data_IF_610544363785
#
_entry.id   IF_610544363785
#
_cell.length_a   1.000
_cell.length_b   1.000
_cell.length_c   1.000
_cell.angle_alpha   90.00
_cell.angle_beta   90.00
_cell.angle_gamma   90.00
#
_symmetry.space_group_name_H-M   'P 1'
#
loop_
_entity.id
_entity.type
_entity.pdbx_description
1 polymer ?
#
# COMPACT_ATOMS: atom_id res chain seq x y z
N UNK A 1 -21.78 -9.03 -7.75
CA UNK A 1 -21.86 -8.04 -8.85
C UNK A 1 -22.05 -7.03 -8.83
N UNK A 2 -20.84 -5.67 -9.03
CA UNK A 2 -20.75 -4.35 -8.88
C UNK A 2 -21.17 -3.29 -10.28
N UNK A 3 -22.10 -3.02 -10.74
CA UNK A 3 -22.45 -2.50 -11.85
C UNK A 3 -21.59 -0.95 -12.05
N UNK A 4 -20.31 -0.99 -12.86
CA UNK A 4 -20.02 0.40 -13.61
C UNK A 4 -19.56 0.90 -14.46
N UNK A 5 -20.58 0.57 -15.11
CA UNK A 5 -20.01 1.13 -16.85
C UNK A 5 -19.74 2.85 -17.27
N UNK A 6 -18.27 2.43 -18.35
CA UNK A 6 -18.44 3.12 -19.02
C UNK A 6 -18.34 4.74 -18.66
N UNK A 7 -17.44 5.42 -18.51
CA UNK A 7 -17.00 6.91 -18.67
C UNK A 7 -15.85 6.93 -19.92
N UNK A 8 -15.97 7.76 -21.07
CA UNK A 8 -15.21 8.00 -21.75
C UNK A 8 -14.01 9.30 -21.29
N UNK A 9 -13.09 9.25 -20.94
CA UNK A 9 -11.81 10.13 -20.54
C UNK A 9 -10.09 9.77 -20.81
N UNK A 10 -10.13 9.81 -21.79
CA UNK A 10 -8.87 9.10 -21.86
C UNK A 10 -7.47 10.10 -21.08
N UNK A 11 -7.65 10.97 -20.99
CA UNK A 11 -6.65 11.76 -19.76
C UNK A 11 -6.78 11.23 -18.23
N UNK A 12 -8.10 10.52 -17.81
CA UNK A 12 -8.50 9.43 -16.74
C UNK A 12 -7.69 8.36 -16.98
N UNK A 13 -7.77 7.93 -18.15
CA UNK A 13 -6.97 6.23 -18.66
C UNK A 13 -5.18 6.50 -18.36
N UNK A 14 -4.40 7.76 -18.78
CA UNK A 14 -3.19 7.66 -18.35
C UNK A 14 -2.76 7.69 -17.14
N UNK A 15 -3.60 8.38 -16.12
CA UNK A 15 -3.44 8.42 -14.79
C UNK A 15 -3.50 7.32 -13.88
N UNK A 16 -4.55 6.27 -14.52
CA UNK A 16 -4.84 5.28 -13.76
C UNK A 16 -4.27 4.27 -14.29
N UNK A 17 -3.54 3.93 -15.15
CA UNK A 17 -2.34 2.78 -15.17
C UNK A 17 -1.65 3.07 -14.04
N UNK A 18 -1.29 3.94 -13.66
CA UNK A 18 -0.03 4.38 -12.88
C UNK A 18 -0.36 4.11 -11.34
N UNK A 19 -1.41 3.82 -10.87
CA UNK A 19 -1.21 3.14 -9.66
C UNK A 19 -0.99 1.95 -8.84
N UNK A 20 -1.60 1.42 -10.10
CA UNK A 20 -1.19 -0.17 -9.71
C UNK A 20 -0.11 -0.49 -10.34
N UNK A 21 0.51 0.33 -11.25
CA UNK A 21 1.65 -0.15 -11.65
C UNK A 21 3.16 1.01 -10.97
N UNK A 22 2.28 1.73 -10.20
CA UNK A 22 3.28 2.39 -9.32
C UNK A 22 3.97 1.79 -8.14
N UNK A 23 2.21 0.89 -7.41
CA UNK A 23 2.37 0.38 -6.52
C UNK A 23 3.41 -1.20 -6.33
N UNK A 24 3.14 -1.62 -7.48
CA UNK A 24 3.87 -2.96 -7.85
C UNK A 24 5.20 -2.71 -8.16
N UNK A 25 5.84 -1.24 -9.33
CA UNK A 25 6.86 -0.85 -9.10
C UNK A 25 7.74 -0.61 -8.02
N UNK A 26 7.23 0.24 -7.12
CA UNK A 26 7.57 0.92 -6.09
C UNK A 26 8.02 -0.73 -5.34
N UNK A 27 6.80 -2.05 -4.90
CA UNK A 27 7.20 -3.03 -4.03
C UNK A 27 8.23 -3.69 -5.00
N UNK A 28 8.60 -3.73 -6.41
CA UNK A 28 9.93 -4.27 -7.10
C UNK A 28 11.34 -3.58 -6.94
N UNK A 29 10.78 -2.09 -6.63
CA UNK A 29 12.28 -1.20 -6.77
C UNK A 29 12.69 -1.04 -5.03
N UNK A 30 12.07 -1.20 -4.52
CA UNK A 30 12.56 -1.84 -2.61
C UNK A 30 12.79 -3.21 -3.17
N UNK A 31 12.60 -4.13 -3.90
CA UNK A 31 13.39 -5.18 -4.03
C UNK A 31 14.63 -5.19 -4.77
N UNK A 32 14.76 -4.58 -5.56
CA UNK A 32 15.49 -3.78 -6.42
C UNK A 32 17.22 -2.93 -4.99
N UNK A 33 16.50 -2.38 -4.55
CA UNK A 33 17.16 -1.83 -3.37
C UNK A 33 18.19 -2.82 -2.48
N UNK A 34 17.49 -3.89 -2.23
CA UNK A 34 18.13 -5.37 -1.83
C UNK A 34 19.07 -5.86 -2.06
N UNK A 35 19.24 -6.21 -3.60
CA UNK A 35 20.57 -7.16 -4.06
C UNK A 35 21.60 -6.87 -3.77
N UNK A 36 22.48 -7.10 -3.21
CA UNK A 36 23.70 -7.03 -3.05
C UNK A 36 24.80 -8.38 -3.81
N UNK A 37 25.19 -7.68 -5.25
CA UNK A 37 26.27 -8.59 -5.24
C UNK A 37 27.84 -8.35 -4.12
N UNK A 38 27.92 -8.87 -3.48
CA UNK A 38 28.64 -9.07 -1.86
C UNK A 38 28.25 -8.27 -0.87
N UNK A 39 29.01 -9.18 -0.13
CA UNK A 39 28.00 -8.63 1.63
C UNK A 39 28.70 -7.19 2.12
N UNK A 40 28.74 -6.02 1.49
CA UNK A 40 28.64 -4.54 2.00
C UNK A 40 26.98 -4.07 2.78
N UNK A 41 27.12 -4.18 4.17
CA UNK A 41 26.19 -3.58 5.01
C UNK A 41 25.82 -2.15 4.51
N UNK A 42 24.96 -1.90 3.35
CA UNK A 42 24.63 -0.45 2.78
C UNK A 42 23.21 0.06 3.80
N UNK A 43 23.51 -0.12 4.58
CA UNK A 43 22.38 0.54 6.02
C UNK A 43 23.37 1.37 6.56
N UNK A 44 22.59 2.90 6.73
CA UNK A 44 23.09 3.02 7.75
C UNK A 44 22.23 3.11 9.24
N UNK A 45 22.90 2.69 10.33
CA UNK A 45 22.44 2.69 11.56
C UNK A 45 20.95 3.03 12.03
N UNK A 46 21.00 4.47 11.23
CA UNK A 46 19.52 4.80 11.65
C UNK A 46 18.63 4.42 10.52
N UNK A 47 18.74 3.85 9.01
CA UNK A 47 17.85 3.83 8.41
C UNK A 47 17.73 1.76 8.87
N UNK A 48 18.55 0.75 9.54
CA UNK A 48 18.36 -0.17 9.56
C UNK A 48 17.47 -0.18 10.82
N UNK A 49 17.34 0.81 12.18
CA UNK A 49 16.65 1.14 13.46
C UNK A 49 15.54 1.21 12.75
N UNK A 50 15.08 2.31 11.54
CA UNK A 50 14.03 2.62 10.77
C UNK A 50 13.03 1.41 11.03
N UNK A 51 13.67 0.45 9.70
CA UNK A 51 13.14 -0.88 9.24
C UNK A 51 12.48 -1.72 10.36
N UNK A 52 13.09 -2.07 11.41
CA UNK A 52 13.09 -2.75 12.27
C UNK A 52 12.00 -2.49 12.92
N UNK A 53 11.80 -0.83 13.32
CA UNK A 53 10.93 -0.35 14.03
C UNK A 53 9.48 -0.48 13.03
N UNK A 54 9.69 -0.29 12.01
CA UNK A 54 8.62 -0.21 11.11
C UNK A 54 8.11 -1.73 11.12
N UNK A 55 8.91 -2.92 10.21
CA UNK A 55 8.32 -3.84 10.57
C UNK A 55 7.94 -4.56 11.65
N UNK A 56 8.88 -4.31 12.83
CA UNK A 56 7.67 -4.48 14.46
C UNK A 56 6.18 -3.77 14.52
N UNK A 57 6.04 -2.45 14.24
CA UNK A 57 4.72 -1.94 14.20
C UNK A 57 3.75 -3.17 13.12
N UNK A 58 4.33 -3.14 12.25
CA UNK A 58 3.30 -3.44 10.83
C UNK A 58 3.11 -5.07 11.26
N UNK A 59 4.06 -6.00 12.17
CA UNK A 59 3.58 -6.82 12.91
C UNK A 59 2.18 -7.36 13.78
N UNK A 60 2.67 -5.99 15.26
CA UNK A 60 1.84 -5.60 15.94
C UNK A 60 0.15 -5.08 15.51
N UNK A 61 0.01 -4.45 13.95
CA UNK A 61 -0.99 -3.89 13.22
C UNK A 61 -1.71 -5.37 12.59
N UNK A 62 -0.86 -6.59 12.09
CA UNK A 62 -1.28 -7.42 11.71
C UNK A 62 -2.49 -8.51 12.45
N UNK A 63 -1.55 -8.15 14.03
CA UNK A 63 -1.90 -9.25 14.77
C UNK A 63 -3.58 -8.82 15.39
N UNK A 64 -3.20 -7.20 15.79
CA UNK A 64 -4.51 -6.19 15.97
C UNK A 64 -5.87 -6.71 14.97
N UNK A 65 -5.36 -6.78 13.76
CA UNK A 65 -6.39 -6.72 12.70
C UNK A 65 -6.95 -8.55 12.46
N UNK A 66 -6.32 -8.88 13.14
CA UNK A 66 -6.90 -10.42 13.02
C UNK A 66 -6.19 -11.19 12.05
N UNK A 67 -5.47 -10.89 11.61
CA UNK A 67 -4.84 -11.71 9.75
C UNK A 67 -4.49 -12.57 10.01
N UNK A 68 -5.02 -13.67 9.05
CA UNK A 68 -3.98 -14.83 8.64
C UNK A 68 -3.15 -15.22 7.54
N UNK A 69 -1.17 -15.42 8.30
CA UNK A 69 -1.00 -16.06 7.30
C UNK A 69 -1.18 -17.57 6.62
N UNK A 70 -1.04 -17.15 5.16
CA UNK A 70 -1.46 -18.58 4.26
C UNK A 70 -0.57 -20.13 4.18
N UNK A 71 0.81 -19.88 4.89
CA UNK A 71 1.57 -20.85 5.24
C UNK A 71 2.94 -20.09 6.35
N UNK A 72 3.34 -21.84 6.91
CA UNK A 72 4.20 -21.57 7.49
C UNK A 72 5.47 -20.81 7.31
N UNK A 73 5.72 -19.50 6.72
CA UNK A 73 7.17 -19.11 6.48
C UNK A 73 8.27 -18.44 7.94
N UNK A 74 9.49 -18.37 7.15
CA UNK A 74 10.03 -17.54 8.57
C UNK A 74 9.35 -15.93 8.44
N UNK A 75 9.57 -15.51 9.91
CA UNK A 75 9.10 -14.22 10.18
C UNK A 75 9.71 -13.25 9.91
N UNK A 76 10.85 -13.62 8.96
CA UNK A 76 11.50 -12.57 8.43
C UNK A 76 11.18 -12.08 7.27
N UNK A 77 10.46 -13.32 6.20
CA UNK A 77 10.46 -12.84 4.82
C UNK A 77 9.14 -12.74 4.87
N UNK A 78 7.66 -12.37 5.86
CA UNK A 78 6.41 -12.31 6.65
C UNK A 78 6.63 -10.60 6.93
N UNK A 79 7.88 -10.07 7.62
CA UNK A 79 7.92 -8.94 7.58
C UNK A 79 8.69 -8.12 6.74
N UNK A 80 9.46 -8.64 5.94
CA UNK A 80 9.42 -8.20 4.72
C UNK A 80 8.52 -7.91 3.85
N UNK A 81 7.49 -8.93 3.52
CA UNK A 81 6.68 -8.66 2.37
C UNK A 81 5.45 -7.61 2.94
N UNK A 82 5.42 -7.54 4.31
CA UNK A 82 4.08 -6.33 4.96
C UNK A 82 5.10 -4.77 4.91
N UNK A 83 6.41 -4.64 5.20
CA UNK A 83 6.75 -3.58 4.96
C UNK A 83 7.18 -3.19 3.73
N UNK A 84 7.35 -4.19 2.42
CA UNK A 84 7.47 -3.71 1.42
C UNK A 84 6.05 -3.24 0.68
N UNK A 85 5.17 -3.92 1.15
CA UNK A 85 3.85 -3.42 0.61
C UNK A 85 3.21 -1.90 1.18
N UNK A 86 3.68 -1.62 2.52
CA UNK A 86 3.25 -0.53 3.24
C UNK A 86 3.89 0.45 2.77
N UNK A 87 5.33 0.55 2.05
CA UNK A 87 6.47 1.48 2.09
C UNK A 87 5.50 2.08 0.22
N UNK A 88 5.41 0.28 -0.53
CA UNK A 88 5.05 0.95 -1.98
C UNK A 88 3.82 1.59 -2.34
N UNK A 89 2.66 1.62 -1.29
CA UNK A 89 1.73 1.71 -1.17
C UNK A 89 1.91 3.38 -0.81
N UNK A 90 2.57 3.70 0.32
CA UNK A 90 3.11 5.14 0.52
C UNK A 90 3.62 5.99 -0.32
N UNK A 91 4.73 5.24 -1.04
CA UNK A 91 5.20 6.10 -2.55
C UNK A 91 4.38 5.91 -3.53
N UNK A 92 3.40 5.29 -3.93
CA UNK A 92 2.78 5.45 -5.24
C UNK A 92 1.52 6.30 -4.46
N UNK A 93 1.30 6.53 -3.25
CA UNK A 93 0.21 7.58 -2.76
C UNK A 93 0.79 8.71 -3.26
N UNK A 94 2.19 9.15 -2.30
CA UNK A 94 3.28 10.10 -3.01
C UNK A 94 3.03 10.80 -4.14
N UNK A 95 3.46 9.72 -4.88
CA UNK A 95 3.99 10.00 -6.37
C UNK A 95 2.32 10.80 -7.08
N UNK A 96 1.43 10.23 -6.86
CA UNK A 96 -0.64 10.49 -7.18
C UNK A 96 -0.24 11.83 -6.16
N UNK A 97 -0.26 12.17 -5.14
CA UNK A 97 -0.31 14.00 -4.82
C UNK A 97 0.86 14.62 -5.72
N UNK A 98 1.80 14.09 -5.76
CA UNK A 98 2.44 15.19 -6.73
C UNK A 98 2.21 15.09 -8.35
N UNK A 99 1.62 14.19 -8.51
CA UNK A 99 1.13 14.31 -10.08
C UNK A 99 -0.63 15.17 -9.65
N UNK A 100 -1.00 15.33 -8.78
CA UNK A 100 -1.85 16.12 -8.58
C UNK A 100 -1.97 17.50 -8.34
N UNK A 101 -0.30 18.03 -7.47
CA UNK A 101 -0.17 19.31 -7.10
C UNK A 101 -1.06 20.44 -8.07
N UNK A 102 -1.42 20.72 -9.19
CA UNK A 102 -1.39 22.08 -9.74
C UNK A 102 -2.79 21.89 -9.70
N UNK A 103 -3.81 20.83 -9.62
CA UNK A 103 -5.07 20.52 -9.52
C UNK A 103 -5.77 20.82 -7.94
N UNK A 104 -5.18 20.89 -7.02
CA UNK A 104 -5.85 21.00 -6.28
C UNK A 104 -6.80 22.03 -5.33
N UNK A 105 -5.86 23.29 -6.05
CA UNK A 105 -6.47 24.91 -5.67
C UNK A 105 -7.84 24.89 -6.15
N UNK A 106 -8.54 24.35 -7.41
CA UNK A 106 -9.69 24.50 -8.19
C UNK A 106 -11.32 23.65 -7.16
N UNK A 107 -12.24 24.72 -7.15
CA UNK A 107 -13.02 24.06 -6.38
C UNK A 107 -13.58 23.01 -7.20
N UNK A 108 -13.88 22.98 -8.64
CA UNK A 108 -14.52 22.06 -9.56
C UNK A 108 -13.52 20.74 -9.16
N UNK A 109 -12.37 20.75 -9.19
CA UNK A 109 -11.40 19.85 -9.47
C UNK A 109 -11.01 18.68 -8.09
N UNK A 110 -11.43 19.24 -6.72
CA UNK A 110 -11.44 18.89 -5.98
C UNK A 110 -12.62 17.83 -5.73
N UNK A 111 -13.56 17.44 -6.16
CA UNK A 111 -14.67 16.38 -6.39
C UNK A 111 -13.68 15.60 -7.28
N UNK A 112 -13.42 15.46 -8.16
CA UNK A 112 -12.46 15.01 -8.66
C UNK A 112 -10.94 14.04 -7.93
N UNK A 113 -10.18 15.11 -7.16
CA UNK A 113 -9.22 14.75 -6.50
C UNK A 113 -9.85 13.54 -5.15
N UNK A 114 -11.07 13.77 -4.62
CA UNK A 114 -11.67 12.86 -3.75
C UNK A 114 -11.71 11.49 -4.20
N UNK A 115 -12.37 11.49 -5.59
CA UNK A 115 -12.63 10.27 -6.31
C UNK A 115 -11.29 9.79 -6.72
N UNK A 116 -10.43 10.37 -7.43
CA UNK A 116 -9.47 10.05 -7.47
C UNK A 116 -8.40 9.03 -6.37
N UNK A 117 -8.68 9.77 -4.92
CA UNK A 117 -8.15 8.94 -3.28
C UNK A 117 -9.05 7.72 -3.65
N UNK A 118 -10.14 7.88 -3.63
CA UNK A 118 -10.98 6.69 -3.35
C UNK A 118 -10.86 5.49 -4.46
N UNK A 119 -10.69 6.20 -6.07
CA UNK A 119 -9.95 5.26 -6.79
C UNK A 119 -9.02 4.48 -6.38
N UNK A 120 -7.80 5.01 -5.89
CA UNK A 120 -6.68 4.67 -5.71
C UNK A 120 -6.73 3.59 -4.81
N UNK A 121 -6.76 3.83 -3.45
CA UNK A 121 -7.55 2.52 -2.80
C UNK A 121 -7.70 1.43 -2.85
N UNK A 122 -8.92 1.77 -3.51
CA UNK A 122 -10.08 0.86 -4.40
C UNK A 122 -8.56 0.14 -4.83
N UNK A 123 -8.44 0.28 -5.96
CA UNK A 123 -7.56 -0.52 -6.85
C UNK A 123 -6.57 -1.12 -6.51
N UNK A 124 -5.54 -0.59 -5.69
CA UNK A 124 -4.70 -1.22 -4.77
C UNK A 124 -4.64 -2.73 -3.63
N UNK A 125 -6.35 -2.88 -3.23
CA UNK A 125 -6.65 -3.80 -3.09
C UNK A 125 -7.21 -5.11 -3.94
N UNK A 126 -7.32 -4.44 -4.87
CA UNK A 126 -8.23 -5.25 -6.15
C UNK A 126 -7.06 -5.74 -6.99
N UNK A 127 -6.12 -5.66 -7.02
CA UNK A 127 -4.26 -6.14 -7.14
C UNK A 127 -4.27 -7.49 -6.40
N UNK A 128 -4.74 -7.81 -5.72
CA UNK A 128 -4.61 -8.86 -4.79
C UNK A 128 -5.79 -10.01 -4.37
N UNK A 129 -7.05 -9.56 -5.02
CA UNK A 129 -8.70 -10.00 -5.48
C UNK A 129 -7.86 -10.95 -6.08
N UNK A 130 -6.57 -11.92 -6.76
CA UNK A 130 -6.90 -13.15 -7.26
C UNK A 130 -6.80 -13.88 -6.31
N UNK A 131 -7.14 -15.11 -6.95
CA UNK A 131 -6.83 -16.25 -6.20
C UNK A 131 -5.30 -17.24 -6.21
N UNK A 132 -4.38 -16.21 -5.71
CA UNK A 132 -3.10 -16.78 -5.28
C UNK A 132 -3.18 -17.96 -4.96
N UNK A 133 -3.28 -18.93 -6.03
CA UNK A 133 -2.44 -20.47 -5.95
C UNK A 133 -1.21 -20.87 -5.31
N UNK A 134 -0.82 -19.64 -5.02
CA UNK A 134 1.00 -20.07 -4.78
C UNK A 134 1.12 -21.04 -4.01
N UNK A 135 2.48 -21.55 -3.60
CA UNK A 135 2.47 -22.30 -2.26
C UNK A 135 3.91 -21.53 -1.51
N UNK A 136 4.04 -20.39 -2.27
CA UNK A 136 5.29 -19.73 -1.33
C UNK A 136 4.25 -19.09 0.07
N UNK A 137 4.94 -19.18 1.08
CA UNK A 137 4.71 -18.27 2.46
C UNK A 137 4.67 -16.94 2.08
N UNK A 138 3.68 -16.46 1.75
CA UNK A 138 2.95 -15.20 1.77
C UNK A 138 1.66 -14.68 2.80
N UNK A 139 1.71 -13.24 2.66
CA UNK A 139 0.69 -12.45 3.29
C UNK A 139 -0.80 -13.40 2.35
N UNK A 140 -1.77 -13.53 3.35
CA UNK A 140 -2.99 -13.93 2.84
C UNK A 140 -3.61 -12.74 1.53
N UNK A 141 -4.41 -12.51 0.59
CA UNK A 141 -4.65 -11.65 -0.16
C UNK A 141 -5.38 -10.41 0.63
N UNK A 142 -6.26 -10.83 1.77
CA UNK A 142 -6.72 -10.03 2.81
C UNK A 142 -5.83 -8.98 3.45
N UNK A 143 -4.90 -9.83 3.58
CA UNK A 143 -3.65 -9.03 4.25
C UNK A 143 -2.88 -8.51 3.75
N UNK A 144 -2.35 -8.70 1.99
CA UNK A 144 -1.97 -7.75 1.45
C UNK A 144 -2.43 -6.70 1.17
N UNK A 145 -3.99 -6.63 1.40
CA UNK A 145 -4.79 -5.03 1.23
C UNK A 145 -4.77 -4.55 2.13
N UNK A 146 -5.71 -5.21 3.42
CA UNK A 146 -5.56 -4.41 4.44
C UNK A 146 -4.47 -3.42 5.04
N UNK A 147 -3.72 -4.84 5.64
CA UNK A 147 -2.53 -4.25 6.12
C UNK A 147 -1.97 -2.78 5.98
N UNK A 148 -1.39 -2.62 4.17
CA UNK A 148 -1.13 -1.67 4.01
C UNK A 148 -2.21 -0.05 3.94
N UNK A 149 -3.40 -0.73 3.95
CA UNK A 149 -4.25 0.25 4.01
C UNK A 149 -4.37 1.11 5.42
N UNK A 150 -4.89 0.11 6.68
CA UNK A 150 -4.86 0.49 7.94
C UNK A 150 -3.56 0.95 8.04
N UNK A 151 -2.23 1.01 7.76
CA UNK A 151 -0.98 1.93 7.88
C UNK A 151 -1.22 2.92 7.11
N UNK A 152 -2.22 3.67 6.28
CA UNK A 152 -2.52 4.97 5.18
C UNK A 152 -3.79 5.94 6.09
N UNK A 153 -3.14 6.70 7.28
CA UNK A 153 -4.28 7.21 7.52
C UNK A 153 -4.99 8.03 7.01
N UNK A 154 -4.82 8.60 5.56
CA UNK A 154 -5.28 8.75 4.24
C UNK A 154 -6.04 8.41 4.02
N UNK A 155 -6.08 6.69 4.40
CA UNK A 155 -7.57 6.31 3.93
C UNK A 155 -8.29 6.00 5.11
N UNK A 156 -8.51 6.17 5.87
CA UNK A 156 -9.40 6.68 7.14
C UNK A 156 -10.05 7.62 6.78
N UNK A 157 -9.39 9.01 6.70
CA UNK A 157 -9.94 10.22 6.23
C UNK A 157 -10.44 10.20 4.83
N UNK A 158 -10.33 9.37 3.51
CA UNK A 158 -11.35 9.42 2.37
C UNK A 158 -12.43 8.61 2.57
N UNK A 159 -12.71 7.57 3.68
CA UNK A 159 -13.31 6.23 3.71
C UNK A 159 -14.55 6.93 5.02
N UNK A 160 -14.36 8.25 5.47
CA UNK A 160 -14.99 8.15 7.25
C UNK A 160 -14.51 7.31 7.64
N UNK A 161 -13.54 6.81 8.22
CA UNK A 161 -13.55 5.39 9.27
C UNK A 161 -12.55 6.24 10.27
N UNK A 162 -11.93 7.26 10.49
CA UNK A 162 -11.67 7.55 11.81
C UNK A 162 -12.79 7.99 13.09
N UNK A 163 -14.18 8.06 12.72
CA UNK A 163 -15.62 7.87 13.70
C UNK A 163 -16.05 6.31 14.03
N UNK A 164 -15.17 5.42 13.23
CA UNK A 164 -15.56 4.42 13.33
C UNK A 164 -14.88 3.08 14.48
N UNK A 165 -15.64 3.21 15.53
CA UNK A 165 -14.82 2.30 16.92
C UNK A 165 -14.03 1.18 16.46
N UNK A 166 -14.73 0.22 14.89
CA UNK A 166 -13.94 -0.54 14.78
C UNK A 166 -12.94 -0.49 13.99
N UNK A 167 -12.22 0.83 13.11
CA UNK A 167 -11.33 1.09 12.30
C UNK A 167 -10.08 1.59 13.57
N UNK A 168 -9.26 0.45 12.84
CA UNK A 168 -7.66 0.69 13.40
C UNK A 168 -6.50 1.36 12.75
N UNK A 169 -6.30 2.60 12.63
CA UNK A 169 -4.87 2.74 12.00
C UNK A 169 -3.82 3.46 12.59
N UNK A 170 -2.66 3.12 12.25
CA UNK A 170 -1.07 3.05 13.15
C UNK A 170 -0.36 3.07 11.41
N UNK A 171 0.18 4.52 11.82
CA UNK A 171 1.07 4.68 10.70
C UNK A 171 2.28 4.28 11.27
N UNK A 172 2.92 3.05 10.82
CA UNK A 172 4.26 2.21 10.95
C UNK A 172 5.44 2.26 10.10
N UNK A 173 4.94 2.88 8.98
CA UNK A 173 6.01 3.63 7.46
C UNK A 173 5.35 4.75 7.35
N UNK A 174 6.44 5.64 7.55
CA UNK A 174 6.20 7.47 7.43
C UNK A 174 6.82 8.06 5.57
#
# INVERSE_FOLDING_TARGET
MLPFCKTKSRAVANLFESGAISSCVSTHASHACETPRQAEVWWTRAAWRHYNTSTMCLQRLHGRLGLRYRAIGSGELLRRDMFLRAQGLRLAYDALLASMGPLTFNKYLRHLWHEARIVFFVRSCLLHCDADQRLKPTLSSRAKCLLPLHNMPEFGAVFDCVSREDFVSEQCVA
#
